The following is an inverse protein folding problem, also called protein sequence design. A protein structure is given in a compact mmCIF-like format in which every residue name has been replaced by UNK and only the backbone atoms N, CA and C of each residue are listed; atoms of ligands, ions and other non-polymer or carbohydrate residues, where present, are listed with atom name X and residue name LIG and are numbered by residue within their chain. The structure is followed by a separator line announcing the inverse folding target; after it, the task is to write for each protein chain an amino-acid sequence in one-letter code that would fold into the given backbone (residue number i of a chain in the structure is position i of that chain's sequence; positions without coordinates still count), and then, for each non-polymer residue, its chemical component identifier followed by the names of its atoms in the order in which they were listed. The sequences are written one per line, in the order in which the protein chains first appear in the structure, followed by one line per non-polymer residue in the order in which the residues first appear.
data_IF_222807709631
#
_entry.id   IF_222807709631
#
_cell.length_a   1.000
_cell.length_b   1.000
_cell.length_c   1.000
_cell.angle_alpha   90.00
_cell.angle_beta   90.00
_cell.angle_gamma   90.00
#
_symmetry.space_group_name_H-M   'P 1'
#
loop_
_entity.id
_entity.type
_entity.pdbx_description
1 polymer ?
#
# COMPACT_ATOMS: atom_id res chain seq x y z
N UNK A 1 7.59 -3.42 14.87
CA UNK A 1 7.50 -2.43 14.02
C UNK A 1 7.31 -1.03 14.78
N UNK A 2 8.40 -0.05 13.75
CA UNK A 2 9.01 1.07 14.46
C UNK A 2 7.46 2.14 13.20
N UNK A 3 7.61 3.18 14.17
CA UNK A 3 6.39 4.13 13.38
C UNK A 3 7.51 5.29 13.97
N UNK A 4 7.35 6.21 13.14
CA UNK A 4 7.94 7.59 12.90
C UNK A 4 6.83 8.93 12.25
N UNK A 5 6.12 9.70 12.21
CA UNK A 5 5.82 10.94 11.83
C UNK A 5 6.17 11.45 11.70
N UNK A 6 6.18 12.02 10.14
CA UNK A 6 6.80 13.56 9.70
C UNK A 6 6.14 14.76 9.24
N UNK A 7 5.80 15.54 9.64
CA UNK A 7 5.56 16.40 9.21
C UNK A 7 5.26 17.45 7.57
N UNK A 8 7.29 17.61 7.30
CA UNK A 8 7.06 17.62 5.75
C UNK A 8 7.75 16.78 5.09
N UNK A 9 7.60 16.58 3.64
CA UNK A 9 6.98 17.60 3.15
C UNK A 9 5.49 17.50 2.99
N UNK A 10 5.01 16.93 3.81
CA UNK A 10 3.65 16.46 4.18
C UNK A 10 3.53 15.62 4.92
N UNK A 11 2.23 15.48 6.05
CA UNK A 11 1.82 14.93 6.76
C UNK A 11 2.41 12.95 6.58
N UNK A 12 2.64 12.49 7.34
CA UNK A 12 2.78 10.90 6.74
C UNK A 12 3.66 10.35 7.76
N UNK A 13 3.24 8.80 8.09
CA UNK A 13 4.13 8.22 8.79
C UNK A 13 5.02 7.26 8.09
N UNK A 14 6.06 6.95 8.14
CA UNK A 14 7.22 5.78 7.90
C UNK A 14 7.19 5.13 8.74
N UNK A 15 7.19 3.40 8.11
CA UNK A 15 7.14 2.34 9.32
C UNK A 15 8.47 1.57 8.57
N UNK A 16 9.23 0.81 9.92
CA UNK A 16 10.29 0.27 9.59
C UNK A 16 9.76 -1.53 10.41
N UNK A 17 10.46 -2.36 9.93
CA UNK A 17 10.38 -3.60 10.83
C UNK A 17 8.82 -3.64 10.72
N UNK A 18 7.94 -3.61 9.54
CA UNK A 18 6.48 -3.70 9.88
C UNK A 18 5.90 -5.04 10.20
N UNK A 19 6.40 -6.37 10.07
CA UNK A 19 6.28 -7.45 10.09
C UNK A 19 7.74 -8.12 11.24
N UNK A 20 7.17 -8.93 12.03
CA UNK A 20 8.14 -9.86 12.66
C UNK A 20 8.84 -10.77 11.61
N UNK A 21 10.15 -11.52 12.08
CA UNK A 21 11.05 -11.84 11.15
C UNK A 21 10.10 -13.29 10.64
N UNK A 22 9.24 -13.99 12.05
CA UNK A 22 8.49 -15.07 11.72
C UNK A 22 7.26 -14.49 10.77
N UNK A 23 6.15 -13.43 10.66
CA UNK A 23 5.60 -13.05 10.13
C UNK A 23 6.09 -12.80 8.99
N UNK A 24 6.97 -12.39 8.48
CA UNK A 24 7.96 -11.62 7.35
C UNK A 24 8.19 -13.15 6.28
N UNK A 25 8.71 -13.87 7.13
CA UNK A 25 8.55 -15.53 6.59
C UNK A 25 7.25 -16.02 5.98
N UNK A 26 5.99 -16.17 7.27
CA UNK A 26 4.87 -16.09 6.48
C UNK A 26 3.90 -15.47 4.81
N UNK A 27 4.51 -14.38 5.56
CA UNK A 27 4.41 -13.43 4.28
C UNK A 27 4.33 -14.03 3.04
N UNK A 28 5.67 -14.23 3.06
CA UNK A 28 7.20 -14.45 2.14
C UNK A 28 6.57 -16.31 0.97
N UNK A 29 5.96 -16.74 1.97
CA UNK A 29 5.58 -18.11 2.05
C UNK A 29 3.70 -18.16 0.96
N UNK A 30 3.35 -16.82 1.69
CA UNK A 30 1.59 -16.86 1.04
C UNK A 30 1.72 -15.76 -0.41
N UNK A 31 2.99 -15.38 -0.65
CA UNK A 31 2.86 -14.26 -1.97
C UNK A 31 3.08 -15.19 -2.74
N UNK A 32 3.93 -16.32 -2.52
CA UNK A 32 4.15 -17.65 -3.42
C UNK A 32 2.98 -18.40 -4.30
N UNK A 33 2.17 -18.61 -2.92
CA UNK A 33 0.87 -18.89 -3.43
C UNK A 33 -0.31 -18.19 -3.78
N UNK A 34 0.04 -17.06 -3.77
CA UNK A 34 -1.10 -15.59 -4.37
C UNK A 34 -0.47 -15.10 -5.53
N UNK A 35 0.70 -15.53 -6.12
CA UNK A 35 1.31 -15.04 -7.20
C UNK A 35 0.91 -15.27 -8.63
N UNK A 36 0.01 -17.09 -8.81
CA UNK A 36 -0.45 -17.36 -10.06
C UNK A 36 -1.98 -16.50 -10.18
N UNK A 37 -2.56 -16.20 -8.92
CA UNK A 37 -3.85 -15.46 -9.02
C UNK A 37 -4.27 -13.88 -9.41
N UNK A 38 -2.84 -13.38 -9.47
CA UNK A 38 -2.79 -11.97 -9.59
C UNK A 38 -3.06 -11.72 -11.01
N UNK A 39 -4.08 -11.01 -11.26
CA UNK A 39 -4.83 -10.22 -12.38
C UNK A 39 -3.76 -9.44 -13.24
N UNK A 40 -4.31 -9.00 -14.44
CA UNK A 40 -3.08 -8.32 -14.69
C UNK A 40 -4.01 -6.88 -14.75
N UNK A 41 -3.91 -5.53 -14.96
CA UNK A 41 -3.93 -4.26 -15.04
C UNK A 41 -5.71 -3.99 -15.02
N UNK A 42 -5.82 -4.71 -16.26
CA UNK A 42 -7.30 -4.49 -16.77
C UNK A 42 -8.17 -4.99 -15.62
N UNK A 43 -8.09 -6.16 -15.10
CA UNK A 43 -8.71 -6.33 -14.07
C UNK A 43 -8.50 -6.59 -12.43
N UNK A 44 -7.62 -6.27 -12.04
CA UNK A 44 -7.08 -6.18 -10.72
C UNK A 44 -7.33 -4.57 -9.93
N UNK A 45 -8.16 -3.68 -10.66
CA UNK A 45 -8.52 -2.62 -10.01
C UNK A 45 -7.26 -1.51 -10.20
N UNK A 46 -7.26 -0.52 -10.79
CA UNK A 46 -6.75 0.52 -10.70
C UNK A 46 -7.52 1.92 -11.41
N UNK A 47 -6.44 3.23 -11.07
CA UNK A 47 -6.82 4.25 -11.10
C UNK A 47 -6.88 4.39 -12.90
N UNK A 48 -7.77 5.17 -13.99
CA UNK A 48 -7.62 5.37 -15.39
C UNK A 48 -7.55 6.80 -15.38
N UNK A 49 -6.84 6.90 -16.73
CA UNK A 49 -6.81 8.25 -17.89
C UNK A 49 -7.74 9.28 -17.34
N UNK A 50 -8.22 10.18 -17.08
CA UNK A 50 -9.47 10.73 -17.16
C UNK A 50 -10.22 10.58 -18.20
N UNK A 51 -9.38 11.04 -19.74
CA UNK A 51 -9.94 10.99 -21.12
C UNK A 51 -9.71 10.13 -21.59
N UNK A 52 -8.86 8.92 -21.84
CA UNK A 52 -8.52 7.79 -21.97
C UNK A 52 -9.37 6.83 -22.07
N UNK A 53 -9.49 6.64 -20.42
CA UNK A 53 -10.18 5.34 -19.52
C UNK A 53 -8.91 4.38 -19.63
N UNK A 54 -7.83 4.62 -19.69
CA UNK A 54 -6.83 3.70 -19.89
C UNK A 54 -6.43 3.33 -18.48
N UNK A 55 -5.86 1.81 -18.35
CA UNK A 55 -5.02 1.95 -16.92
C UNK A 55 -3.90 2.97 -16.50
N UNK A 56 -4.06 3.22 -15.32
CA UNK A 56 -2.36 4.13 -15.09
C UNK A 56 -1.57 3.17 -14.68
N UNK A 57 -1.84 2.22 -14.01
CA UNK A 57 -0.37 1.13 -13.98
C UNK A 57 -0.58 -0.49 -15.06
N UNK A 58 0.71 -0.32 -14.68
CA UNK A 58 1.29 -1.98 -15.42
C UNK A 58 1.53 -2.77 -14.64
N UNK A 59 1.06 -3.48 -13.78
CA UNK A 59 1.77 -4.40 -12.37
C UNK A 59 0.00 -5.36 -12.81
N UNK A 60 0.73 -6.15 -11.81
CA UNK A 60 -0.36 -7.02 -11.68
C UNK A 60 -1.26 -6.73 -9.98
N UNK A 61 -2.00 -7.44 -9.69
CA UNK A 61 -2.57 -7.25 -8.60
C UNK A 61 -3.83 -8.15 -8.07
N UNK A 62 -4.31 -8.35 -7.14
CA UNK A 62 -5.59 -8.68 -6.58
C UNK A 62 -5.66 -8.19 -5.36
N UNK A 63 -7.24 -7.78 -5.32
CA UNK A 63 -8.01 -7.12 -4.06
C UNK A 63 -8.04 -8.75 -2.83
N UNK A 64 -7.33 -8.87 -1.60
CA UNK A 64 -7.37 -9.77 -0.69
C UNK A 64 -8.75 -9.89 0.36
N UNK A 65 -8.99 -8.97 0.60
CA UNK A 65 -10.60 -8.31 1.16
C UNK A 65 -11.33 -9.18 0.84
N UNK A 66 -11.32 -9.62 -0.82
CA UNK A 66 -12.69 -10.21 -1.47
C UNK A 66 -12.21 -11.41 -1.75
N UNK A 67 -11.11 -11.59 -2.52
CA UNK A 67 -11.09 -12.60 -3.29
C UNK A 67 -9.76 -13.99 -2.28
N UNK A 68 -9.97 -13.73 -0.52
CA UNK A 68 -8.92 -14.12 0.03
C UNK A 68 -9.04 -13.85 1.47
N UNK A 69 -9.89 -13.61 1.99
CA UNK A 69 -10.49 -12.98 3.60
C UNK A 69 -10.12 -14.02 4.50
N UNK A 70 -8.96 -14.90 4.16
CA UNK A 70 -8.27 -15.22 5.31
C UNK A 70 -6.76 -15.42 5.39
N UNK A 71 -6.48 -14.66 4.31
CA UNK A 71 -4.88 -14.07 3.93
C UNK A 71 -4.29 -13.75 5.49
N UNK A 72 -3.02 -14.65 5.76
CA UNK A 72 -2.51 -14.47 6.60
C UNK A 72 -1.46 -13.40 6.64
N UNK A 73 -1.17 -12.74 5.51
CA UNK A 73 -0.66 -11.25 5.58
C UNK A 73 -1.37 -10.28 5.78
N UNK A 74 -2.76 -10.19 5.11
CA UNK A 74 -3.87 -9.28 5.99
C UNK A 74 -4.35 -9.33 7.13
N UNK A 75 -4.10 -10.31 8.26
CA UNK A 75 -4.01 -10.49 9.59
C UNK A 75 -3.42 -9.98 10.03
N UNK A 76 -1.53 -10.21 10.02
CA UNK A 76 -0.55 -9.74 10.43
C UNK A 76 -0.71 -8.39 10.42
N UNK A 77 -1.09 -7.35 8.92
CA UNK A 77 -1.16 -5.98 8.95
C UNK A 77 -1.62 -5.68 9.53
N UNK A 78 -3.36 -5.91 9.75
CA UNK A 78 -4.17 -5.36 10.14
C UNK A 78 -3.98 -5.19 11.84
N UNK A 79 -3.70 -6.14 12.48
CA UNK A 79 -2.95 -6.46 13.95
C UNK A 79 -2.00 -5.50 13.90
N UNK A 80 -1.18 -5.13 13.48
CA UNK A 80 0.26 -4.09 13.53
C UNK A 80 -0.65 -2.91 13.35
N UNK A 81 -1.51 -2.88 12.47
CA UNK A 81 -1.82 -1.25 11.81
C UNK A 81 -2.92 -0.90 13.44
N UNK A 82 -3.76 -1.52 14.30
CA UNK A 82 -4.21 -1.30 15.10
C UNK A 82 -3.74 -1.16 16.29
N UNK A 83 -2.87 -1.66 16.60
CA UNK A 83 -2.53 -2.62 17.70
C UNK A 83 -1.26 -1.70 18.28
N UNK A 84 -0.56 -1.59 17.19
CA UNK A 84 1.07 -0.73 17.67
C UNK A 84 1.28 0.65 16.76
N UNK A 85 0.92 0.72 15.66
CA UNK A 85 1.01 2.19 14.85
C UNK A 85 0.43 3.50 15.81
N UNK A 86 -0.70 3.21 16.52
CA UNK A 86 -1.35 4.53 17.29
C UNK A 86 -0.84 4.80 18.25
N UNK A 87 -0.01 3.87 19.12
CA UNK A 87 0.78 4.53 19.91
C UNK A 87 1.52 4.88 19.93
N UNK A 88 2.53 4.88 18.75
CA UNK A 88 4.04 5.24 18.62
C UNK A 88 3.66 7.11 17.86
N UNK A 89 2.26 7.46 17.22
CA UNK A 89 2.86 8.42 16.61
C UNK A 89 2.29 9.28 17.15
N UNK A 90 3.12 10.78 17.86
CA UNK A 90 2.97 11.29 18.47
C UNK A 90 2.16 12.89 17.83
N UNK A 91 1.05 12.29 17.38
CA UNK A 91 0.11 13.68 16.87
C UNK A 91 -1.32 13.84 16.84
N UNK A 92 -1.76 14.37 17.90
CA UNK A 92 -3.10 13.86 18.06
C UNK A 92 -4.32 14.23 16.94
N UNK A 93 -4.10 15.27 16.26
CA UNK A 93 -5.16 15.56 14.83
C UNK A 93 -4.63 14.43 13.97
N UNK A 94 -3.80 13.38 14.05
CA UNK A 94 -3.46 12.69 12.72
C UNK A 94 -3.92 11.35 13.69
N UNK A 95 -3.80 10.92 14.47
CA UNK A 95 -4.75 10.02 15.42
C UNK A 95 -6.00 9.74 15.66
N UNK A 96 -6.64 11.49 15.36
CA UNK A 96 -8.00 11.36 15.32
C UNK A 96 -8.66 10.91 14.13
N UNK A 97 -7.99 11.83 13.35
CA UNK A 97 -8.67 11.40 11.95
C UNK A 97 -8.12 9.59 11.63
N UNK A 98 -6.95 9.04 11.59
CA UNK A 98 -6.94 7.73 11.53
C UNK A 98 -8.10 6.77 12.14
N UNK A 99 -8.03 6.97 13.60
CA UNK A 99 -9.29 6.85 14.47
C UNK A 99 -10.31 6.28 13.92
N UNK A 100 -10.85 7.14 12.80
CA UNK A 100 -12.18 7.52 12.40
C UNK A 100 -12.76 6.59 11.35
N UNK A 101 -11.31 6.66 10.37
CA UNK A 101 -11.48 5.12 9.53
C UNK A 101 -11.78 3.83 10.09
N UNK A 102 -13.49 3.34 9.17
CA UNK A 102 -14.06 1.89 9.83
C UNK A 102 -14.33 1.05 8.69
N UNK A 103 -13.68 1.82 7.57
CA UNK A 103 -13.48 0.63 5.96
C UNK A 103 -12.22 0.31 5.99
N UNK A 104 -11.74 -1.21 5.10
CA UNK A 104 -10.30 -0.76 4.96
C UNK A 104 -10.69 -2.03 3.29
N UNK A 105 -9.74 -1.33 2.47
CA UNK A 105 -9.31 -2.51 1.79
C UNK A 105 -8.64 -3.06 1.19
N UNK A 106 -8.02 -4.42 1.12
CA UNK A 106 -6.44 -4.99 1.15
C UNK A 106 -6.57 -5.69 -0.40
N UNK A 107 -4.97 -5.00 -1.23
CA UNK A 107 -4.71 -5.11 -2.48
C UNK A 107 -3.11 -5.58 -2.40
N UNK A 108 -2.80 -6.65 -2.68
CA UNK A 108 -1.67 -7.30 -3.33
C UNK A 108 -1.14 -6.50 -4.75
N UNK A 109 -0.02 -6.49 -4.70
CA UNK A 109 0.31 -5.91 -6.15
C UNK A 109 1.81 -6.42 -6.37
N UNK A 110 2.10 -6.86 -7.69
CA UNK A 110 3.53 -7.99 -7.89
C UNK A 110 3.86 -6.82 -9.12
N UNK A 111 5.17 -6.25 -9.06
CA UNK A 111 5.96 -5.64 -10.23
C UNK A 111 7.12 -6.85 -11.09
N UNK A 112 7.42 -6.56 -12.31
CA UNK A 112 8.22 -7.61 -13.06
C UNK A 112 8.90 -6.38 -13.46
N UNK A 113 9.93 -7.06 -14.55
CA UNK A 113 10.69 -5.84 -15.39
C UNK A 113 9.94 -4.89 -16.38
N UNK A 114 10.60 -3.97 -16.48
CA UNK A 114 9.67 -2.27 -16.88
C UNK A 114 8.91 -2.53 -16.24
N UNK A 115 7.99 -2.59 -15.62
CA UNK A 115 6.52 -2.52 -14.67
C UNK A 115 6.61 -1.56 -13.65
N UNK A 116 5.59 -0.85 -14.44
CA UNK A 116 5.11 0.95 -13.16
C UNK A 116 3.89 1.06 -12.69
N UNK A 117 3.34 2.02 -12.23
CA UNK A 117 2.12 2.83 -11.98
C UNK A 117 2.50 4.19 -12.20
N UNK A 118 1.64 4.75 -13.01
CA UNK A 118 1.79 6.23 -13.43
C UNK A 118 1.24 7.46 -12.56
N UNK A 119 1.46 8.41 -12.11
CA UNK A 119 1.27 9.29 -10.96
C UNK A 119 -0.69 9.06 -11.34
N UNK A 120 -1.16 9.04 -10.03
CA UNK A 120 -2.08 9.04 -9.75
C UNK A 120 -2.52 8.93 -7.82
N UNK A 121 -4.15 9.29 -7.70
CA UNK A 121 -4.18 9.69 -6.10
C UNK A 121 -5.17 8.60 -6.04
N UNK A 122 -5.53 7.90 -4.67
CA UNK A 122 -6.06 7.34 -4.32
C UNK A 122 -7.47 8.03 -3.63
N UNK A 123 -8.97 7.09 -3.94
CA UNK A 123 -9.54 7.48 -3.13
C UNK A 123 -9.99 7.44 -2.03
N UNK A 124 -9.28 6.72 -1.24
CA UNK A 124 -9.15 6.53 0.75
C UNK A 124 -8.79 8.14 1.13
N UNK A 125 -8.90 7.57 2.49
CA UNK A 125 -8.72 9.03 3.35
C UNK A 125 -7.38 8.61 3.89
N UNK A 126 -6.70 7.65 3.81
CA UNK A 126 -5.40 6.91 4.30
C UNK A 126 -5.08 5.92 2.78
N UNK A 127 -4.01 5.88 2.76
CA UNK A 127 -2.97 4.62 2.23
C UNK A 127 -1.96 4.34 2.91
N UNK A 128 -1.65 2.91 3.29
CA UNK A 128 -0.95 2.19 3.68
C UNK A 128 -0.50 1.62 2.89
N UNK A 129 1.32 1.46 2.49
CA UNK A 129 1.93 0.86 1.40
C UNK A 129 2.89 0.03 2.39
N UNK A 130 2.83 -1.03 2.05
CA UNK A 130 3.81 -2.30 2.68
C UNK A 130 4.53 -2.59 2.09
N UNK A 131 6.49 -2.56 1.39
CA UNK A 131 6.64 -3.17 0.89
C UNK A 131 7.49 -4.77 0.76
N UNK A 132 7.65 -5.70 0.12
CA UNK A 132 7.76 -7.21 0.50
C UNK A 132 8.57 -7.67 -0.75
N UNK A 133 9.64 -8.08 -0.47
CA UNK A 133 10.40 -9.16 -1.33
C UNK A 133 11.17 -10.15 -0.89
N UNK A 134 11.79 -10.90 -1.47
CA UNK A 134 12.43 -11.97 -1.26
C UNK A 134 13.96 -11.69 -1.16
N UNK A 135 14.80 -11.81 -0.01
CA UNK A 135 15.98 -11.13 -0.15
C UNK A 135 17.02 -11.93 -1.04
N UNK A 136 18.23 -11.96 -1.60
CA UNK A 136 18.24 -10.64 -1.70
C UNK A 136 17.87 -9.57 -2.64
N UNK A 137 17.46 -8.29 -2.49
CA UNK A 137 16.47 -7.51 -3.25
C UNK A 137 16.83 -7.67 -4.95
N UNK A 138 15.66 -8.30 -5.49
CA UNK A 138 15.88 -8.93 -6.86
C UNK A 138 15.48 -8.00 -7.95
N UNK A 139 15.29 -6.61 -7.73
CA UNK A 139 15.14 -5.53 -8.62
C UNK A 139 15.86 -4.44 -8.21
N UNK A 140 15.80 -3.47 -9.14
CA UNK A 140 16.52 -2.05 -8.56
C UNK A 140 15.38 -1.08 -9.41
N UNK A 141 15.42 0.37 -9.02
CA UNK A 141 13.84 1.23 -9.13
C UNK A 141 12.58 0.62 -7.89
N UNK A 142 11.59 1.19 -8.44
CA UNK A 142 10.43 1.15 -7.88
C UNK A 142 9.84 1.70 -6.11
N UNK A 143 10.74 2.42 -6.41
CA UNK A 143 10.69 3.68 -5.29
C UNK A 143 9.29 4.66 -5.26
N UNK A 144 8.54 4.83 -4.38
CA UNK A 144 7.22 5.54 -4.35
C UNK A 144 7.83 7.26 -4.01
N UNK A 145 6.92 8.01 -5.32
CA UNK A 145 7.42 9.09 -5.70
C UNK A 145 6.36 10.01 -5.37
N UNK A 146 6.95 11.34 -4.65
CA UNK A 146 5.56 12.16 -4.53
C UNK A 146 6.07 13.37 -5.54
N UNK A 147 5.59 13.39 -6.59
CA UNK A 147 5.76 15.01 -7.62
C UNK A 147 5.65 15.78 -7.38
N UNK A 148 4.27 16.49 -6.92
CA UNK A 148 3.71 17.74 -6.33
C UNK A 148 4.47 18.12 -5.42
N UNK A 149 5.55 17.48 -4.61
CA UNK A 149 6.33 17.68 -3.78
C UNK A 149 7.94 17.42 -4.03
N UNK A 150 8.70 17.93 -4.89
CA UNK A 150 9.66 18.54 -5.73
C UNK A 150 10.35 17.16 -5.79
N UNK A 151 9.49 16.13 -6.40
CA UNK A 151 9.61 14.56 -6.24
C UNK A 151 10.25 13.75 -5.09
N UNK A 152 9.25 14.30 -4.06
CA UNK A 152 9.68 13.55 -2.95
C UNK A 152 9.73 12.19 -2.43
N UNK A 153 10.63 11.44 -2.41
CA UNK A 153 11.39 10.01 -2.44
C UNK A 153 11.05 9.07 -1.44
N UNK A 154 10.37 8.11 -1.48
CA UNK A 154 10.61 7.11 -0.44
C UNK A 154 10.81 5.73 -0.75
N UNK A 155 12.35 5.40 -0.98
CA UNK A 155 12.99 4.61 -1.00
C UNK A 155 11.87 3.15 -0.74
N UNK A 156 11.73 1.89 -1.75
CA UNK A 156 11.32 0.94 -1.30
C UNK A 156 11.96 -0.36 -0.60
N UNK A 157 12.41 -0.55 0.51
CA UNK A 157 12.61 -0.97 1.39
C UNK A 157 12.18 -2.06 1.89
N UNK A 158 13.07 -3.62 1.78
CA UNK A 158 11.86 -4.58 2.57
C UNK A 158 11.35 -4.54 4.06
N UNK A 159 10.05 -5.13 4.52
CA UNK A 159 9.22 -5.21 5.63
C UNK A 159 9.15 -3.65 5.94
N UNK A 160 9.47 -2.22 5.11
CA UNK A 160 8.98 -0.99 5.45
C UNK A 160 7.66 -1.08 4.80
N UNK A 161 7.62 0.33 5.23
CA UNK A 161 5.97 0.92 4.59
C UNK A 161 6.30 2.58 4.72
N UNK A 162 4.78 3.06 4.36
CA UNK A 162 4.42 4.35 4.37
C UNK A 162 2.96 4.71 4.67
N UNK A 163 2.45 5.77 5.52
CA UNK A 163 0.95 5.89 5.69
C UNK A 163 0.87 7.50 5.15
N UNK A 164 -0.19 7.44 4.35
CA UNK A 164 -0.18 9.29 3.79
C UNK A 164 -1.19 9.08 3.11
N UNK A 165 -2.02 10.54 3.08
CA UNK A 165 -3.29 11.17 2.53
C UNK A 165 -3.34 10.34 1.27
N UNK A 166 -4.61 9.77 1.25
CA UNK A 166 -4.80 8.96 -0.08
C UNK A 166 -4.68 10.05 -1.78
N UNK A 167 -5.21 11.14 -1.45
CA UNK A 167 -5.36 11.85 -2.72
C UNK A 167 -4.08 12.68 -2.71
N UNK A 168 -3.11 12.40 -2.17
CA UNK A 168 -1.65 12.92 -2.40
C UNK A 168 -1.03 12.20 -3.88
N UNK A 169 -0.83 12.72 -5.14
CA UNK A 169 -0.20 12.50 -6.42
C UNK A 169 0.94 11.39 -6.25
N UNK A 170 0.51 10.41 -6.21
CA UNK A 170 2.41 9.79 -6.39
C UNK A 170 2.06 8.45 -7.39
N UNK A 171 3.18 7.90 -7.70
CA UNK A 171 3.96 6.95 -8.88
C UNK A 171 4.95 5.80 -8.22
N UNK A 172 5.36 5.34 -9.28
CA UNK A 172 5.94 4.00 -9.05
C UNK A 172 6.36 4.22 -10.40
N UNK A 173 8.03 4.45 -10.58
CA UNK A 173 8.66 4.53 -11.86
C UNK A 173 8.72 2.92 -12.22
N UNK A 174 9.52 2.96 -13.84
CA UNK A 174 9.86 1.54 -13.88
C UNK A 174 10.48 1.04 -13.31
N UNK A 175 10.44 -0.49 -12.89
CA UNK A 175 11.46 -1.62 -12.15
C UNK A 175 12.36 -2.25 -13.27
N UNK A 176 13.30 -2.23 -12.84
CA UNK A 176 14.22 -3.33 -13.14
C UNK A 176 14.49 -4.55 -12.64
N UNK A 177 13.81 -5.97 -12.99
CA UNK A 177 13.87 -7.25 -12.26
C UNK A 177 12.63 -7.42 -11.81
N UNK A 178 12.60 -8.50 -10.86
CA UNK A 178 10.84 -9.01 -10.47
C UNK A 178 10.92 -8.89 -9.04
N UNK A 179 10.14 -9.64 -8.69
CA UNK A 179 9.41 -10.15 -7.22
C UNK A 179 9.51 -8.85 -6.67
N UNK A 180 9.15 -7.72 -6.81
CA UNK A 180 8.38 -6.56 -5.73
C UNK A 180 7.34 -6.53 -5.82
N UNK A 181 6.79 -6.72 -4.47
CA UNK A 181 5.39 -6.61 -3.89
C UNK A 181 4.99 -5.71 -3.16
N UNK A 182 3.62 -5.09 -3.32
CA UNK A 182 3.20 -3.86 -2.46
C UNK A 182 1.79 -4.75 -1.76
N UNK A 183 1.93 -4.56 -0.34
CA UNK A 183 0.49 -4.93 0.14
C UNK A 183 -0.22 -3.24 1.07
N UNK A 184 -1.11 -2.97 0.00
CA UNK A 184 -2.04 -1.85 0.07
C UNK A 184 -3.11 -1.86 0.91
N UNK A 185 -3.17 -0.75 1.68
CA UNK A 185 -4.22 -0.78 2.89
C UNK A 185 -5.34 0.14 2.47
N UNK A 186 -6.07 0.67 1.63
CA UNK A 186 -7.06 2.12 1.43
C UNK A 186 -8.15 1.75 2.70
N UNK A 187 -8.23 3.01 3.81
CA UNK A 187 -8.71 3.17 4.45
C UNK A 187 -9.20 4.56 4.44
N UNK A 188 -11.01 4.41 4.51
CA UNK A 188 -11.83 5.83 4.64
C UNK A 188 -12.83 5.56 5.91
N UNK A 189 -13.42 6.51 6.33
CA UNK A 189 -14.67 7.01 6.87
C UNK A 189 -15.87 6.58 5.97
N UNK A 190 -16.62 5.13 6.20
CA UNK A 190 -17.97 5.26 5.68
C UNK A 190 -18.56 5.67 6.72
N UNK A 191 -19.81 6.59 6.57
CA UNK A 191 -21.18 7.27 7.10
C UNK A 191 -22.21 6.18 6.92
N UNK A 192 -22.72 5.04 8.01
CA UNK A 192 -23.57 4.38 7.82
C UNK A 192 -24.98 4.94 7.17
N UNK A 193 -25.26 6.23 7.90
CA UNK A 193 -26.43 6.74 7.07
C UNK A 193 -26.26 6.82 5.59
N UNK A 194 -25.30 7.16 4.90
CA UNK A 194 -25.25 6.90 3.58
C UNK A 194 -25.23 5.95 2.59
N UNK A 195 -24.93 4.86 3.36
CA UNK A 195 -24.37 3.41 2.57
C UNK A 195 -25.95 2.58 2.49
N UNK A 196 -27.12 3.29 3.27
CA UNK A 196 -28.30 2.66 3.38
C UNK A 196 -29.32 2.89 2.28
N UNK A 197 -28.76 4.01 1.25
CA UNK A 197 -29.72 4.44 0.49
C UNK A 197 -29.32 4.14 -1.58
N UNK A 198 -28.53 2.71 -1.47
CA UNK A 198 -28.12 1.97 -2.89
C UNK A 198 -28.61 0.93 -2.94
#
# INVERSE_FOLDING_TARGET
MKAKFLIEPFPHVLLEDYFTKGEWEACIRELRKLDPHLLPPEFSGTARHKETGRPLKFNSGLFLTEAMPNSEIVQFARNHMYQELVSQVDCSWWESQWRQNNSQSWMLSRYIDGQYYNAHVDLSQFTLLIWLYQEPKPFTGGDLIFPDYNNYTIPCNNNTGIIFYGPLRHEVPPIKGSGRYTLTCFTSCQNPALVSTR
#
